data_IF_128197874335
#
_entry.id   IF_128197874335
#
_cell.length_a   1.000
_cell.length_b   1.000
_cell.length_c   1.000
_cell.angle_alpha   90.00
_cell.angle_beta   90.00
_cell.angle_gamma   90.00
#
_symmetry.space_group_name_H-M   'P 1'
#
loop_
_entity.id
_entity.type
_entity.pdbx_description
1 polymer ?
#
# COMPACT_ATOMS: atom_id res chain seq x y z
N UNK A 1 -5.15 -13.09 -4.91
CA UNK A 1 -3.80 -12.24 -4.45
C UNK A 1 -3.19 -11.20 -6.00
N UNK A 2 -3.83 -10.58 -6.36
CA UNK A 2 -3.65 -9.38 -6.93
C UNK A 2 -2.36 -8.31 -7.11
N UNK A 3 -1.55 -7.88 -7.73
CA UNK A 3 -0.90 -6.73 -7.87
C UNK A 3 -0.99 -6.04 -9.05
N UNK A 4 -1.15 -4.45 -8.83
CA UNK A 4 -0.54 -3.40 -9.74
C UNK A 4 0.05 -2.10 -9.26
N UNK A 5 0.72 -1.65 -10.17
CA UNK A 5 1.29 -0.47 -10.06
C UNK A 5 0.25 0.78 -9.92
N UNK A 6 1.05 1.83 -8.95
CA UNK A 6 -0.31 2.89 -8.34
C UNK A 6 0.49 3.75 -8.52
N UNK A 7 0.02 4.95 -8.56
CA UNK A 7 0.83 6.79 -8.65
C UNK A 7 0.11 7.05 -6.88
N UNK A 8 1.28 7.84 -6.43
CA UNK A 8 1.47 8.41 -4.85
C UNK A 8 0.30 8.52 -4.51
N UNK A 9 -0.72 9.18 -5.20
CA UNK A 9 -1.90 9.88 -5.00
C UNK A 9 -3.16 8.09 -4.30
N UNK A 10 -2.85 7.12 -5.29
CA UNK A 10 -3.66 6.30 -5.20
C UNK A 10 -3.24 5.43 -3.54
N UNK A 11 -1.70 5.18 -3.66
CA UNK A 11 -1.17 4.53 -2.46
C UNK A 11 -1.41 5.57 -1.35
N UNK A 12 -1.81 6.64 -1.21
CA UNK A 12 -1.96 7.85 -0.16
C UNK A 12 -3.54 7.55 0.07
N UNK A 13 -4.29 7.42 -0.98
CA UNK A 13 -6.11 7.50 -0.84
C UNK A 13 -6.31 6.08 -0.27
N UNK A 14 -5.84 4.98 -0.68
CA UNK A 14 -6.19 3.69 0.49
C UNK A 14 -5.20 3.42 1.49
N UNK A 15 -4.48 4.32 1.68
CA UNK A 15 -3.38 4.28 2.93
C UNK A 15 -4.42 5.25 4.01
N UNK A 16 -5.20 6.20 3.84
CA UNK A 16 -6.01 7.31 4.56
C UNK A 16 -7.81 6.62 4.87
N UNK A 17 -7.77 5.94 3.55
CA UNK A 17 -9.26 5.48 3.25
C UNK A 17 -8.98 3.84 5.02
N UNK A 18 -7.99 3.22 5.09
CA UNK A 18 -7.81 1.86 5.58
C UNK A 18 -6.97 2.27 6.83
N UNK A 19 -7.01 1.09 7.93
CA UNK A 19 -6.14 1.24 9.28
C UNK A 19 -4.81 0.72 8.71
N UNK A 20 -3.87 1.44 9.07
CA UNK A 20 -2.66 1.20 9.15
C UNK A 20 -2.43 -0.13 10.26
N UNK A 21 -1.59 -1.26 9.48
CA UNK A 21 -1.39 -2.31 10.64
C UNK A 21 0.32 -2.19 11.17
N UNK A 22 0.82 -2.10 9.58
CA UNK A 22 2.80 -1.71 9.97
C UNK A 22 2.90 -1.11 9.09
N UNK A 23 4.13 -0.15 9.29
CA UNK A 23 5.05 0.19 8.22
C UNK A 23 6.48 -0.16 8.26
N UNK A 24 7.14 -0.38 7.41
CA UNK A 24 8.69 -0.65 7.24
C UNK A 24 9.27 0.06 5.97
N UNK A 25 10.07 0.88 7.05
CA UNK A 25 10.99 1.69 6.11
C UNK A 25 12.39 1.04 5.39
N UNK A 26 12.28 1.26 4.17
CA UNK A 26 13.62 0.90 3.35
C UNK A 26 14.45 1.80 2.73
N UNK A 27 15.63 1.42 2.54
CA UNK A 27 16.33 2.79 1.84
C UNK A 27 15.72 3.36 0.54
N UNK A 28 14.84 2.46 -0.44
CA UNK A 28 14.23 2.93 -1.53
C UNK A 28 13.09 3.03 -2.10
N UNK A 29 12.37 2.34 -0.55
CA UNK A 29 10.74 2.42 -0.37
C UNK A 29 10.17 2.04 0.65
N UNK A 30 9.32 2.59 1.15
CA UNK A 30 8.30 2.02 2.32
C UNK A 30 7.22 1.37 1.92
N UNK A 31 6.98 -0.15 2.67
CA UNK A 31 6.19 -1.22 2.98
C UNK A 31 5.27 -0.54 3.69
N UNK A 32 3.73 -0.41 3.63
CA UNK A 32 2.55 -0.15 4.15
C UNK A 32 1.34 -1.28 4.40
N UNK A 33 1.38 -1.96 5.31
CA UNK A 33 0.33 -2.77 5.64
C UNK A 33 -0.83 -2.28 6.17
N UNK A 34 -1.88 -2.46 4.91
CA UNK A 34 -3.29 -1.70 5.46
C UNK A 34 -4.46 -2.83 5.56
N UNK A 35 -5.31 -2.51 6.58
CA UNK A 35 -6.51 -3.09 6.50
C UNK A 35 -7.68 -2.15 6.13
N UNK A 36 -7.55 -2.27 5.22
CA UNK A 36 -8.90 -1.98 4.03
C UNK A 36 -10.62 -1.76 4.49
N UNK A 37 -11.00 -1.01 4.73
CA UNK A 37 -12.54 -1.48 5.27
C UNK A 37 -13.49 -2.43 3.71
N UNK A 38 -13.24 -2.07 2.37
CA UNK A 38 -13.65 -3.00 1.64
C UNK A 38 -12.88 -3.89 0.62
N UNK A 39 -11.43 -3.40 0.56
CA UNK A 39 -10.88 -4.46 -0.35
C UNK A 39 -9.72 -5.39 0.47
N UNK A 40 -9.73 -5.10 2.06
CA UNK A 40 -9.28 -6.57 2.73
C UNK A 40 -8.13 -6.57 3.37
N UNK A 41 -7.34 -7.14 2.82
CA UNK A 41 -5.89 -6.93 3.40
C UNK A 41 -4.78 -6.00 2.08
N UNK A 42 -4.32 -5.03 2.39
CA UNK A 42 -3.57 -4.12 1.33
C UNK A 42 -2.10 -4.60 1.74
N UNK A 43 -0.88 -4.50 0.97
CA UNK A 43 0.32 -4.12 1.06
C UNK A 43 0.80 -2.90 0.13
N UNK A 44 0.71 -2.01 0.66
CA UNK A 44 1.18 -0.99 -0.32
C UNK A 44 2.35 -0.98 -0.21
N UNK A 45 3.42 -0.34 -1.69
CA UNK A 45 4.52 0.20 -1.25
C UNK A 45 4.71 1.35 -2.44
N UNK A 46 5.46 2.30 -1.71
CA UNK A 46 5.87 3.86 -1.81
C UNK A 46 7.14 3.51 -1.91
N UNK A 47 7.72 4.41 -3.34
CA UNK A 47 8.84 4.28 -3.85
C UNK A 47 9.19 5.92 -3.68
N UNK A 48 10.63 6.40 -3.61
CA UNK A 48 11.38 7.40 -3.51
C UNK A 48 11.16 8.47 -4.54
N UNK A 49 10.52 7.51 -5.22
CA UNK A 49 10.13 8.34 -7.23
C UNK A 49 8.90 8.86 -7.14
N UNK A 50 7.79 8.39 -5.86
CA UNK A 50 6.22 8.90 -6.89
C UNK A 50 5.40 7.31 -6.95
N UNK A 51 6.73 6.57 -7.86
CA UNK A 51 6.32 5.48 -8.29
C UNK A 51 5.49 4.10 -7.04
N UNK A 52 4.63 3.69 -7.54
CA UNK A 52 4.26 2.66 -5.57
C UNK A 52 3.55 1.47 -6.69
N UNK A 53 3.28 0.14 -5.60
CA UNK A 53 2.66 -0.20 -5.91
C UNK A 53 1.79 -1.21 -4.81
N UNK A 54 0.11 -1.58 -5.43
CA UNK A 54 -0.35 -2.10 -4.20
C UNK A 54 -0.98 -3.77 -4.32
N UNK A 55 -0.61 -4.37 -3.62
CA UNK A 55 -0.91 -5.96 -3.58
C UNK A 55 -2.00 -6.18 -2.61
N UNK A 56 -2.82 -6.90 -3.46
CA UNK A 56 -3.93 -7.34 -2.95
C UNK A 56 -3.88 -8.62 -2.03
N UNK A 57 -3.99 -8.98 -0.84
CA UNK A 57 -3.95 -10.19 -0.46
C UNK A 57 -5.08 -10.98 0.01
N UNK A 58 -5.26 -12.02 -0.14
CA UNK A 58 -6.29 -12.49 -0.08
C UNK A 58 -6.47 -12.84 1.38
N UNK A 59 -7.91 -13.13 1.89
CA UNK A 59 -7.74 -12.85 3.58
C UNK A 59 -7.90 -14.86 3.56
#
# INVERSE_FOLDING_TARGET
MRMFDAEKQVVADLRDEGTVMMVKQLPLFQIIIVRHPTLGKLVLIEGSDGHGAVVEVDN
#
